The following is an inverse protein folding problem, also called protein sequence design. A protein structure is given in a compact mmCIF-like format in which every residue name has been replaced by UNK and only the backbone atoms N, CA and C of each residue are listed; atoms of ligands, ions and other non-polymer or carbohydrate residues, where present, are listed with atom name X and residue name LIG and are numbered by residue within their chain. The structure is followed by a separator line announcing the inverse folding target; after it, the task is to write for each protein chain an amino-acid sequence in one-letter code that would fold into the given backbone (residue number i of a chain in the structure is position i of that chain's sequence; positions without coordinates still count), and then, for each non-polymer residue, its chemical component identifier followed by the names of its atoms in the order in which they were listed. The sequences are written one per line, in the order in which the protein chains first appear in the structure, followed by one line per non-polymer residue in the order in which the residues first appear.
data_IF_319349154775
#
_entry.id   IF_319349154775
#
_cell.length_a   1.000
_cell.length_b   1.000
_cell.length_c   1.000
_cell.angle_alpha   90.00
_cell.angle_beta   90.00
_cell.angle_gamma   90.00
#
_symmetry.space_group_name_H-M   'P 1'
#
loop_
_entity.id
_entity.type
_entity.pdbx_description
1 polymer ?
#
# COMPACT_ATOMS: atom_id res chain seq x y z
N UNK A 1 -3.29 3.20 8.04
CA UNK A 1 -4.63 2.19 7.80
C UNK A 1 -4.05 1.11 8.79
N UNK A 2 -5.43 0.23 9.65
CA UNK A 2 -4.39 -0.75 9.93
C UNK A 2 -3.88 -2.00 9.26
N UNK A 3 -2.80 -2.31 9.52
CA UNK A 3 -2.60 -3.45 8.64
C UNK A 3 -3.02 -4.66 8.73
N UNK A 4 -4.34 -5.40 9.44
CA UNK A 4 -4.94 -6.42 9.42
C UNK A 4 -5.77 -5.73 8.36
N UNK A 5 -6.01 -4.94 7.83
CA UNK A 5 -6.86 -4.45 6.53
C UNK A 5 -6.75 -4.13 5.92
N UNK A 6 -4.99 -4.05 5.57
CA UNK A 6 -4.59 -4.36 3.86
C UNK A 6 -4.06 -5.78 3.58
N UNK A 7 -4.93 -5.61 2.08
CA UNK A 7 -4.80 -7.09 1.46
C UNK A 7 -3.95 -6.58 -0.17
N UNK A 8 -2.99 -8.03 -0.55
CA UNK A 8 -2.60 -7.88 -1.70
C UNK A 8 -4.17 -7.90 -2.69
N UNK A 9 -3.92 -6.73 -3.46
CA UNK A 9 -4.87 -6.53 -4.93
C UNK A 9 -5.40 -5.46 -4.72
N UNK A 10 -5.72 -4.66 -3.33
CA UNK A 10 -6.01 -3.56 -3.05
C UNK A 10 -5.44 -2.25 -3.70
N UNK A 11 -6.42 -1.74 -4.20
CA UNK A 11 -6.14 -0.22 -4.40
C UNK A 11 -5.85 0.92 -3.41
N UNK A 12 -5.25 1.75 -2.83
CA UNK A 12 -4.42 2.65 -2.33
C UNK A 12 -4.11 4.10 -2.19
N UNK A 13 -4.52 5.17 -1.49
CA UNK A 13 -4.34 6.09 -1.29
C UNK A 13 -2.86 6.62 -0.39
N UNK A 14 -1.45 7.10 -1.06
CA UNK A 14 -0.74 7.36 0.09
C UNK A 14 -0.49 8.97 -0.31
N UNK A 15 -0.10 9.76 0.09
CA UNK A 15 0.75 10.99 0.25
C UNK A 15 1.29 11.44 -1.34
N UNK A 16 1.76 10.67 -2.11
CA UNK A 16 2.30 10.34 -3.49
C UNK A 16 1.21 10.11 -4.33
N UNK A 17 0.08 9.44 -4.14
CA UNK A 17 -0.97 9.03 -5.16
C UNK A 17 -1.37 8.09 -4.81
N UNK A 18 -2.32 7.46 -5.92
CA UNK A 18 -2.77 6.42 -5.89
C UNK A 18 -1.42 5.03 -5.92
N UNK A 19 -2.04 4.38 -5.04
CA UNK A 19 -0.59 2.79 -5.35
C UNK A 19 -1.52 1.42 -5.29
N UNK A 20 -1.38 0.17 -5.50
CA UNK A 20 -1.99 -1.00 -5.55
C UNK A 20 -0.61 -1.85 -4.90
N UNK A 21 -1.62 -2.24 -3.89
CA UNK A 21 -0.90 -3.44 -2.63
C UNK A 21 -0.38 -5.16 -3.63
N UNK A 22 0.59 -4.74 -3.99
CA UNK A 22 1.75 -6.22 -4.01
C UNK A 22 1.87 -6.83 -2.75
N UNK A 23 2.12 -6.47 -1.53
CA UNK A 23 2.39 -7.53 -0.50
C UNK A 23 2.54 -6.78 0.40
N UNK A 24 2.42 -7.87 1.97
CA UNK A 24 2.12 -6.97 3.03
C UNK A 24 2.68 -7.72 3.99
N UNK A 25 4.03 -7.16 4.72
CA UNK A 25 4.76 -7.59 5.76
C UNK A 25 4.22 -7.12 7.12
N UNK A 26 3.13 -7.91 7.60
CA UNK A 26 2.49 -7.68 9.29
C UNK A 26 3.55 -7.68 10.03
N UNK A 27 4.68 -8.11 10.43
CA UNK A 27 5.52 -8.26 10.99
C UNK A 27 6.15 -6.76 11.76
N UNK A 28 6.78 -6.24 10.33
CA UNK A 28 7.43 -5.18 10.24
C UNK A 28 6.41 -3.83 9.87
N UNK A 29 5.01 -4.12 9.49
CA UNK A 29 4.44 -2.95 9.20
C UNK A 29 4.36 -2.19 8.07
N UNK A 30 5.11 -3.23 7.23
CA UNK A 30 5.58 -2.86 5.81
C UNK A 30 4.51 -3.04 4.55
N UNK A 31 4.32 -2.55 3.46
CA UNK A 31 3.49 -2.74 2.52
C UNK A 31 4.50 -2.31 1.14
N UNK A 32 4.31 -3.45 0.49
CA UNK A 32 4.89 -3.25 -0.46
C UNK A 32 3.82 -2.70 -2.04
N UNK A 33 4.09 -1.67 -2.74
CA UNK A 33 3.07 -0.75 -3.60
C UNK A 33 3.44 -0.75 -4.69
N UNK A 34 2.57 -0.66 -6.14
CA UNK A 34 3.16 -0.66 -7.28
C UNK A 34 2.69 0.90 -7.64
N UNK A 35 3.15 1.96 -7.96
CA UNK A 35 2.38 3.56 -7.98
C UNK A 35 2.25 3.47 -9.90
N UNK A 36 1.45 4.18 -10.27
CA UNK A 36 1.20 4.80 -11.51
C UNK A 36 2.79 5.43 -12.44
N UNK A 37 3.29 6.32 -11.20
CA UNK A 37 4.45 7.41 -11.63
C UNK A 37 5.80 6.34 -11.27
N UNK A 38 6.08 5.78 -10.88
CA UNK A 38 6.72 4.62 -10.70
C UNK A 38 7.06 3.43 -11.34
N UNK A 39 8.45 3.46 -11.67
CA UNK A 39 8.72 2.26 -12.63
C UNK A 39 8.88 0.69 -11.74
N UNK A 40 9.33 1.27 -10.31
CA UNK A 40 9.66 0.28 -10.00
C UNK A 40 8.77 0.03 -8.30
N UNK A 41 8.52 -1.06 -7.64
CA UNK A 41 7.67 -1.14 -6.65
C UNK A 41 8.40 -0.34 -5.17
N UNK A 42 7.47 0.09 -4.52
CA UNK A 42 7.97 0.70 -3.28
C UNK A 42 7.29 0.59 -1.85
N UNK A 43 8.63 0.78 -1.27
CA UNK A 43 8.17 -0.11 0.26
C UNK A 43 7.64 1.11 1.54
N UNK A 44 6.55 1.15 1.87
CA UNK A 44 5.95 2.41 2.39
C UNK A 44 5.34 1.84 3.91
N UNK A 45 5.33 1.95 5.08
CA UNK A 45 4.80 1.86 6.25
C UNK A 45 2.94 2.11 6.26
N UNK A 46 2.62 1.26 7.04
CA UNK A 46 0.86 0.79 6.82
C UNK A 46 0.29 2.43 7.26
N UNK A 47 0.75 3.32 8.20
CA UNK A 47 0.31 4.25 8.70
C UNK A 47 0.54 5.83 7.70
N UNK A 48 1.77 5.27 6.59
CA UNK A 48 1.45 6.27 5.19
C UNK A 48 0.14 6.40 4.25
N UNK A 49 -0.39 4.65 4.73
CA UNK A 49 -1.81 4.51 4.10
C UNK A 49 -2.77 5.33 4.39
N UNK A 50 -3.47 6.05 3.77
CA UNK A 50 -4.74 6.94 4.15
C UNK A 50 -5.72 6.57 4.38
N UNK A 51 -6.21 5.87 2.93
CA UNK A 51 -7.42 5.29 2.77
C UNK A 51 -7.37 3.72 1.77
N UNK A 52 -7.90 2.97 2.01
CA UNK A 52 -7.75 2.14 0.50
C UNK A 52 -9.31 1.47 0.05
N UNK A 53 -9.77 1.28 -1.19
CA UNK A 53 -10.70 0.84 -1.64
C UNK A 53 -10.05 -0.37 -2.22
N UNK A 54 -11.86 -1.59 -2.15
CA UNK A 54 -11.64 -2.86 -2.23
C UNK A 54 -12.01 -2.50 -3.94
N UNK A 55 -11.17 -3.12 -4.72
CA UNK A 55 -11.26 -3.34 -5.90
C UNK A 55 -12.49 -4.59 -6.77
#
# INVERSE_FOLDING_TARGET
MDINEIRPGMSCLTREGIGYVLEVDRQSQLVLLQREAETIPVQVRSDEILSSREG
#
